data_IF_476054558777
#
_entry.id   IF_476054558777
#
_cell.length_a   1.000
_cell.length_b   1.000
_cell.length_c   1.000
_cell.angle_alpha   90.00
_cell.angle_beta   90.00
_cell.angle_gamma   90.00
#
_symmetry.space_group_name_H-M   'P 1'
#
loop_
_entity.id
_entity.type
_entity.pdbx_description
1 polymer ?
#
# COMPACT_ATOMS: atom_id res chain seq x y z
N UNK A 1 1.89 -3.53 -15.86
CA UNK A 1 2.84 -3.06 -14.80
C UNK A 1 2.19 -3.51 -13.76
N UNK A 2 2.78 -4.61 -12.87
CA UNK A 2 2.25 -4.92 -11.11
C UNK A 2 3.25 -3.67 -10.24
N UNK A 3 1.71 -3.20 -9.77
CA UNK A 3 2.18 -2.24 -8.93
C UNK A 3 1.74 -2.68 -7.29
N UNK A 4 2.70 -2.55 -6.14
CA UNK A 4 2.27 -2.65 -4.86
C UNK A 4 2.50 -1.77 -4.05
N UNK A 5 1.61 -1.26 -3.22
CA UNK A 5 0.97 -0.39 -2.30
C UNK A 5 1.57 -1.34 -1.09
N UNK A 6 2.10 -0.62 0.46
CA UNK A 6 2.85 -1.29 1.34
C UNK A 6 2.38 -0.08 2.44
N UNK A 7 1.71 -0.43 3.30
CA UNK A 7 1.31 0.07 4.47
C UNK A 7 1.80 -0.77 5.98
N UNK A 8 1.64 -0.05 7.17
CA UNK A 8 2.58 -0.57 8.46
C UNK A 8 1.87 -1.53 8.72
N UNK A 9 0.83 -2.54 8.91
CA UNK A 9 0.39 -3.18 9.46
C UNK A 9 1.37 -4.46 9.17
N UNK A 10 1.48 -5.30 10.62
CA UNK A 10 2.50 -5.99 11.15
C UNK A 10 1.90 -7.71 11.26
N UNK A 11 0.72 -8.12 10.44
CA UNK A 11 0.85 -9.52 10.46
C UNK A 11 1.20 -10.33 9.62
N UNK A 12 1.74 -9.70 8.57
CA UNK A 12 2.35 -10.02 7.25
C UNK A 12 3.73 -10.47 7.57
N UNK A 13 4.66 -11.82 7.57
CA UNK A 13 5.62 -12.00 7.86
C UNK A 13 6.60 -11.21 6.87
N UNK A 14 7.98 -11.42 6.93
CA UNK A 14 8.71 -10.51 6.15
C UNK A 14 9.05 -11.45 4.69
N UNK A 15 9.23 -12.72 4.87
CA UNK A 15 9.02 -13.85 4.04
C UNK A 15 8.24 -13.36 3.25
N UNK A 16 6.85 -13.20 3.55
CA UNK A 16 5.86 -12.98 2.69
C UNK A 16 6.25 -11.71 1.94
N UNK A 17 5.76 -10.74 2.81
CA UNK A 17 6.17 -9.56 2.26
C UNK A 17 7.28 -9.34 1.23
N UNK A 18 8.27 -10.20 1.23
CA UNK A 18 9.52 -10.70 0.46
C UNK A 18 9.14 -10.79 -1.25
N UNK A 19 8.34 -12.06 -0.84
CA UNK A 19 7.55 -12.50 -2.26
C UNK A 19 6.53 -11.15 -2.61
N UNK A 20 6.07 -11.22 -2.44
CA UNK A 20 4.91 -9.65 -2.85
C UNK A 20 5.76 -8.88 -3.59
N UNK A 21 7.18 -8.10 -2.92
CA UNK A 21 7.91 -7.61 -3.44
C UNK A 21 9.02 -7.75 -3.90
N UNK A 22 9.03 -9.62 -4.56
CA UNK A 22 9.91 -10.18 -5.76
C UNK A 22 8.86 -9.64 -7.12
N UNK A 23 7.20 -9.77 -6.73
CA UNK A 23 6.52 -9.66 -7.96
C UNK A 23 6.43 -8.71 -8.51
N UNK A 24 6.42 -7.29 -7.50
CA UNK A 24 6.14 -6.48 -8.40
C UNK A 24 6.59 -5.69 -9.12
N UNK A 25 6.37 -4.56 -10.02
CA UNK A 25 7.34 -3.87 -11.11
C UNK A 25 7.77 -2.39 -10.36
N UNK A 26 6.75 -2.21 -9.40
CA UNK A 26 6.95 -0.68 -8.69
C UNK A 26 5.96 -1.07 -7.35
N UNK A 27 6.91 -0.48 -6.48
CA UNK A 27 6.24 -0.53 -5.04
C UNK A 27 6.64 0.89 -3.97
N UNK A 28 5.28 1.34 -3.49
CA UNK A 28 4.89 2.46 -2.97
C UNK A 28 4.86 1.70 -1.83
N UNK A 29 5.60 2.70 -0.77
CA UNK A 29 5.29 2.50 1.13
C UNK A 29 5.03 3.85 1.34
N UNK A 30 4.24 3.60 2.67
CA UNK A 30 3.54 4.51 3.68
C UNK A 30 4.73 4.78 5.04
N UNK A 31 5.23 5.58 4.74
CA UNK A 31 5.75 6.00 5.85
C UNK A 31 7.08 5.05 6.52
N UNK A 32 6.35 4.05 7.95
CA UNK A 32 7.31 3.44 8.36
C UNK A 32 7.29 2.07 7.61
N UNK A 33 6.32 1.65 6.75
CA UNK A 33 6.40 0.59 5.81
C UNK A 33 7.63 0.46 4.87
N UNK A 34 8.07 1.42 4.67
CA UNK A 34 9.10 1.88 4.08
C UNK A 34 10.64 0.72 5.08
N UNK A 35 10.49 0.54 5.90
CA UNK A 35 11.25 0.40 6.69
C UNK A 35 11.07 -1.54 6.60
N UNK A 36 9.83 -1.89 6.86
CA UNK A 36 9.31 -3.17 6.59
C UNK A 36 9.83 -3.48 5.35
N UNK A 37 9.37 -3.29 3.85
CA UNK A 37 10.29 -3.32 2.71
C UNK A 37 11.22 -3.58 3.04
N UNK A 38 12.53 -2.66 3.06
CA UNK A 38 13.96 -2.82 3.13
C UNK A 38 14.26 -3.90 4.28
N UNK A 39 13.39 -4.22 5.41
CA UNK A 39 14.11 -5.57 6.34
C UNK A 39 13.81 -6.99 5.35
N UNK A 40 12.33 -6.93 4.28
CA UNK A 40 12.36 -7.88 3.74
C UNK A 40 12.95 -8.30 2.39
N UNK A 41 13.87 -7.36 1.98
CA UNK A 41 15.01 -7.28 1.45
C UNK A 41 14.79 -6.29 -0.54
N UNK A 42 13.93 -5.25 -0.18
CA UNK A 42 13.83 -4.58 -1.42
C UNK A 42 13.55 -3.23 -0.70
N UNK A 43 13.86 -2.04 -1.21
CA UNK A 43 13.81 -0.36 -0.98
C UNK A 43 12.46 -0.41 -1.69
N UNK A 44 11.52 0.83 -1.28
CA UNK A 44 10.34 0.85 -1.93
C UNK A 44 11.11 2.12 -3.24
N UNK A 45 10.25 1.99 -4.34
CA UNK A 45 10.56 2.88 -5.52
C UNK A 45 10.14 4.15 -5.18
N UNK A 46 9.08 4.74 -4.65
CA UNK A 46 8.44 5.72 -3.86
C UNK A 46 7.59 5.62 -2.59
N UNK A 47 8.19 6.38 -1.47
CA UNK A 47 7.88 6.53 -0.46
C UNK A 47 7.28 7.70 0.10
N UNK A 48 5.61 7.58 0.72
CA UNK A 48 4.74 8.52 0.32
C UNK A 48 4.36 8.80 2.63
N UNK A 49 4.30 9.81 2.62
CA UNK A 49 4.04 10.17 4.36
C UNK A 49 4.60 11.44 4.68
N UNK A 50 4.76 11.83 6.28
CA UNK A 50 4.88 13.40 6.82
C UNK A 50 6.18 12.61 7.30
N UNK A 51 6.73 11.50 7.25
CA UNK A 51 8.07 11.10 7.86
C UNK A 51 8.47 10.93 8.84
N UNK A 52 7.81 10.89 9.90
CA UNK A 52 7.81 10.82 11.15
C UNK A 52 8.24 9.34 11.87
N UNK A 53 7.59 8.53 11.13
CA UNK A 53 7.60 7.22 11.54
C UNK A 53 9.06 6.25 10.74
N UNK A 54 9.35 6.72 9.58
CA UNK A 54 10.13 6.27 8.50
C UNK A 54 11.56 6.22 9.28
N UNK A 55 12.58 5.49 9.55
CA UNK A 55 14.07 5.36 9.98
C UNK A 55 14.93 6.35 8.49
N UNK A 56 15.84 7.20 9.48
CA UNK A 56 16.67 8.08 8.27
C UNK A 56 17.25 6.94 7.55
N UNK A 57 17.64 5.88 7.46
CA UNK A 57 18.00 4.87 6.53
C UNK A 57 16.99 4.62 5.82
N UNK A 58 16.54 4.09 6.24
CA UNK A 58 15.06 3.74 4.60
C UNK A 58 14.81 5.02 3.88
N UNK A 59 14.70 6.43 4.40
CA UNK A 59 14.07 7.59 4.02
C UNK A 59 15.67 7.84 2.78
N UNK A 60 17.01 7.56 3.01
CA UNK A 60 17.93 8.21 2.54
C UNK A 60 18.49 7.11 1.43
N UNK A 61 17.73 5.88 1.19
CA UNK A 61 17.06 5.04 0.27
C UNK A 61 16.30 4.31 -0.84
N UNK A 62 15.33 5.90 -0.10
CA UNK A 62 13.94 5.52 -0.93
C UNK A 62 14.19 6.15 -2.53
N UNK A 63 14.23 6.02 -3.29
CA UNK A 63 14.51 6.66 -4.74
C UNK A 63 13.58 8.02 -5.02
N UNK A 64 12.38 7.79 -4.38
CA UNK A 64 11.63 8.92 -4.44
C UNK A 64 10.97 9.22 -3.28
N UNK A 65 10.82 10.23 -2.73
CA UNK A 65 10.52 10.89 -1.39
C UNK A 65 9.17 11.92 -1.85
N UNK A 66 8.18 11.49 -1.20
CA UNK A 66 6.80 12.50 -1.42
C UNK A 66 6.24 12.63 -0.43
N UNK A 67 6.72 14.14 0.37
CA UNK A 67 6.31 14.23 1.97
C UNK A 67 4.49 15.22 1.44
N UNK A 68 3.85 14.27 2.24
CA UNK A 68 2.91 14.92 2.42
C UNK A 68 1.74 14.86 4.39
N UNK A 69 2.46 16.35 4.37
CA UNK A 69 2.48 16.81 6.11
C UNK A 69 0.51 16.96 6.30
N UNK A 70 -0.15 16.70 5.80
CA UNK A 70 -1.68 16.49 6.07
C UNK A 70 -2.47 15.61 7.13
N UNK A 71 -2.54 15.75 8.64
CA UNK A 71 -2.71 15.06 9.60
C UNK A 71 -4.49 14.77 9.79
N UNK A 72 -5.18 15.11 8.14
CA UNK A 72 -6.77 15.02 8.43
C UNK A 72 -7.02 13.61 7.29
N UNK A 73 -5.90 13.09 6.91
CA UNK A 73 -5.47 11.80 5.52
C UNK A 73 -4.60 10.69 6.16
N UNK A 74 -5.31 9.53 5.97
CA UNK A 74 -4.73 8.66 6.55
C UNK A 74 -3.62 8.52 5.75
N UNK A 75 -2.53 7.30 6.03
CA UNK A 75 -1.17 7.32 5.23
C UNK A 75 -2.01 6.27 3.70
N UNK A 76 -2.74 5.52 4.03
CA UNK A 76 -3.72 4.77 3.19
C UNK A 76 -4.11 5.90 1.70
N UNK A 77 -4.63 6.74 2.52
CA UNK A 77 -5.50 7.92 1.51
C UNK A 77 -4.20 8.57 0.98
N UNK A 78 -3.38 8.88 1.35
CA UNK A 78 -1.71 9.69 1.24
C UNK A 78 -1.24 9.02 -0.04
N UNK A 79 -0.74 7.35 0.48
CA UNK A 79 -0.48 6.70 -0.37
C UNK A 79 -1.08 6.58 -1.77
N UNK A 80 -2.51 5.81 -1.96
CA UNK A 80 -3.28 5.97 -2.95
C UNK A 80 -3.66 7.08 -3.83
N UNK A 81 -3.32 8.32 -3.14
CA UNK A 81 -3.52 9.29 -4.04
C UNK A 81 -2.23 9.52 -4.73
N UNK A 82 -1.01 9.11 -4.39
CA UNK A 82 -0.27 9.35 -5.19
C UNK A 82 -0.48 8.36 -6.74
N UNK A 83 -1.00 6.99 -5.95
CA UNK A 83 -0.41 6.19 -7.33
C UNK A 83 -1.77 6.88 -8.22
N UNK A 84 -2.32 6.98 -7.90
CA UNK A 84 -3.48 7.62 -9.06
C UNK A 84 -3.36 8.55 -9.22
N UNK A 85 -2.12 9.60 -8.83
CA UNK A 85 -1.82 10.86 -9.46
C UNK A 85 -0.66 10.17 -10.55
N UNK A 86 0.12 8.92 -10.09
CA UNK A 86 0.91 8.69 -11.49
C UNK A 86 0.64 8.06 -12.11
N UNK A 87 -1.13 7.84 -12.40
CA UNK A 87 -1.92 7.71 -14.08
C UNK A 87 -1.84 5.99 -13.78
N UNK A 88 -1.51 5.72 -12.80
CA UNK A 88 -1.76 4.23 -11.98
C UNK A 88 -3.64 3.46 -12.39
N UNK A 89 -4.06 2.31 -12.87
CA UNK A 89 -5.20 2.31 -12.52
C UNK A 89 -5.53 0.81 -12.05
N UNK A 90 -4.47 -0.20 -11.59
CA UNK A 90 -4.42 -1.15 -10.69
C UNK A 90 -3.11 -1.02 -9.98
N UNK A 91 -3.78 -1.96 -8.91
CA UNK A 91 -2.34 -1.85 -7.71
C UNK A 91 -2.87 -2.94 -7.21
N UNK A 92 -1.93 -3.64 -6.37
CA UNK A 92 -2.18 -4.60 -4.80
C UNK A 92 -1.94 -3.87 -3.82
N UNK A 93 -2.46 -3.92 -2.41
CA UNK A 93 -1.72 -2.94 -1.39
C UNK A 93 -2.19 -4.42 -0.21
N UNK A 94 -1.23 -4.62 0.53
CA UNK A 94 -0.82 -5.21 1.88
C UNK A 94 -0.74 -4.56 2.70
N UNK A 95 -0.54 -4.78 4.03
CA UNK A 95 -0.27 -4.50 5.17
C UNK A 95 -1.65 -3.64 5.79
N UNK A 96 -2.52 -4.30 5.49
CA UNK A 96 -3.84 -3.90 6.14
C UNK A 96 -4.28 -4.54 7.17
N UNK A 97 -3.55 -5.14 7.65
CA UNK A 97 -3.86 -5.95 9.03
C UNK A 97 -2.73 -6.09 10.31
N UNK A 98 -3.00 -6.70 11.33
CA UNK A 98 -2.27 -6.56 12.38
C UNK A 98 -1.34 -5.07 12.86
N UNK A 99 -2.37 -4.61 12.83
CA UNK A 99 -2.27 -2.85 13.35
C UNK A 99 -3.72 -3.47 14.33
N UNK A 100 -3.70 -1.36 15.20
CA UNK A 100 -5.21 -0.85 15.92
C UNK A 100 -6.63 -1.37 14.83
N UNK A 101 -7.69 -2.10 15.49
CA UNK A 101 -8.86 -2.33 14.61
C UNK A 101 -8.83 -0.96 13.93
N UNK A 102 -8.96 0.01 14.34
CA UNK A 102 -9.48 1.48 13.27
C UNK A 102 -8.63 2.24 12.71
N UNK A 103 -7.36 1.49 13.12
CA UNK A 103 -6.48 1.60 11.42
C UNK A 103 -6.90 1.05 10.53
N UNK A 104 -6.86 -0.41 10.38
CA UNK A 104 -7.76 -1.16 9.76
C UNK A 104 -8.45 -0.65 8.69
N UNK A 105 -9.60 -0.33 9.56
CA UNK A 105 -11.19 -0.10 9.33
C UNK A 105 -10.93 1.53 8.15
N UNK A 106 -10.32 2.35 8.41
CA UNK A 106 -9.98 3.59 8.09
C UNK A 106 -8.93 3.56 6.45
N UNK A 107 -8.16 2.63 6.73
CA UNK A 107 -7.43 2.01 5.78
C UNK A 107 -8.14 1.58 4.28
N UNK A 108 -9.43 0.30 4.66
CA UNK A 108 -10.65 -0.10 3.85
C UNK A 108 -11.23 0.99 3.79
N UNK A 109 -11.53 2.29 4.24
CA UNK A 109 -12.06 3.36 3.83
C UNK A 109 -11.62 3.72 2.42
N UNK A 110 -10.29 4.16 3.13
CA UNK A 110 -9.52 4.51 2.17
C UNK A 110 -9.28 3.86 0.56
N UNK A 111 -9.41 3.04 0.68
CA UNK A 111 -9.43 2.01 -0.65
C UNK A 111 -10.73 1.95 -1.27
N UNK A 112 -11.72 1.86 -0.60
CA UNK A 112 -13.00 2.20 -1.42
C UNK A 112 -13.02 3.47 -1.78
N UNK A 113 -12.71 4.44 -1.55
CA UNK A 113 -12.34 5.95 -1.88
C UNK A 113 -11.95 5.68 -3.27
N UNK A 114 -10.98 5.30 -3.24
CA UNK A 114 -9.84 5.36 -4.16
C UNK A 114 -10.70 4.29 -5.60
N UNK A 115 -11.40 4.10 -5.23
CA UNK A 115 -12.22 2.95 -6.60
C UNK A 115 -12.86 4.13 -7.61
N UNK A 116 -14.05 5.72 -6.99
CA UNK A 116 -14.12 6.25 -7.74
C UNK A 116 -13.32 7.28 -8.43
N UNK A 117 -12.00 7.39 -8.15
CA UNK A 117 -11.05 7.96 -8.67
C UNK A 117 -10.22 6.93 -9.74
N UNK A 118 -10.86 5.66 -9.97
CA UNK A 118 -10.88 4.66 -10.88
C UNK A 118 -9.37 3.68 -11.15
N UNK A 119 -8.91 3.79 -9.46
CA UNK A 119 -7.97 2.68 -9.11
C UNK A 119 -8.59 1.62 -8.51
N UNK A 120 -8.29 0.21 -9.71
CA UNK A 120 -8.59 -1.11 -9.13
C UNK A 120 -7.73 -1.19 -8.44
N UNK A 121 -8.32 -1.92 -6.57
CA UNK A 121 -7.50 -2.71 -5.99
C UNK A 121 -7.52 -4.25 -5.75
N UNK A 122 -6.74 -5.04 -5.59
CA UNK A 122 -6.36 -6.54 -4.62
C UNK A 122 -5.77 -6.04 -3.37
N UNK A 123 -6.81 -6.23 -2.73
CA UNK A 123 -6.45 -6.54 -1.18
C UNK A 123 -5.36 -7.81 -0.87
N UNK A 124 -4.02 -8.07 -0.31
CA UNK A 124 -3.32 -9.00 -0.10
C UNK A 124 -3.22 -8.92 1.12
N UNK A 125 -3.74 -10.06 2.16
CA UNK A 125 -3.97 -10.63 3.06
C UNK A 125 -2.82 -11.76 3.39
N UNK A 126 -2.37 -11.85 4.89
CA UNK A 126 -2.12 -13.56 5.26
C UNK A 126 -1.97 -14.55 4.30
N UNK A 127 -3.74 -14.51 4.55
CA UNK A 127 -4.14 -15.77 4.26
C UNK A 127 -5.04 -15.93 2.88
N UNK A 128 -5.14 -14.76 2.11
CA UNK A 128 -5.37 -14.64 1.00
C UNK A 128 -5.53 -13.02 0.24
N UNK A 129 -6.94 -13.56 -0.60
CA UNK A 129 -6.55 -12.00 -1.21
C UNK A 129 -8.02 -11.43 -1.50
N UNK A 130 -8.78 -10.66 -1.27
CA UNK A 130 -9.96 -9.77 -1.24
C UNK A 130 -9.98 -8.65 -2.44
N UNK A 131 -10.89 -8.48 -2.98
CA UNK A 131 -11.18 -7.18 -3.43
C UNK A 131 -12.32 -6.58 -2.85
N UNK A 132 -12.89 -5.09 -3.43
CA UNK A 132 -13.66 -4.51 -3.19
C UNK A 132 -14.48 -4.27 -4.68
N UNK A 133 -15.47 -5.27 -3.88
CA UNK A 133 -16.70 -4.58 -5.54
C UNK A 133 -17.74 -3.55 -5.13
N UNK A 134 -18.39 -2.80 -5.60
CA UNK A 134 -18.93 -1.57 -5.68
C UNK A 134 -19.85 -1.23 -7.11
N UNK A 135 -21.22 -0.94 -6.85
CA UNK A 135 -22.21 -0.88 -7.73
C UNK A 135 -21.99 -0.36 -8.90
N UNK A 136 -20.92 0.54 -9.21
CA UNK A 136 -19.84 1.13 -9.89
C UNK A 136 -18.63 0.55 -10.85
N UNK A 137 -18.17 -0.62 -9.89
CA UNK A 137 -16.94 -1.41 -10.35
C UNK A 137 -17.19 -2.44 -10.29
N UNK A 138 -17.46 -3.25 -12.00
CA UNK A 138 -17.70 -4.90 -11.74
C UNK A 138 -16.78 -5.13 -11.40
N UNK A 139 -16.86 -6.55 -10.98
CA UNK A 139 -15.83 -7.22 -10.41
C UNK A 139 -15.85 -8.85 -11.09
N UNK A 140 -15.38 -9.28 -11.48
CA UNK A 140 -14.58 -10.74 -12.14
C UNK A 140 -13.58 -11.18 -11.57
N UNK A 141 -13.79 -12.71 -11.22
CA UNK A 141 -12.43 -12.83 -10.59
C UNK A 141 -12.30 -14.84 -11.77
N UNK A 142 -11.07 -14.78 -12.01
CA UNK A 142 -10.90 -16.40 -12.48
C UNK A 142 -10.50 -17.15 -10.90
N UNK A 143 -11.43 -18.29 -10.64
CA UNK A 143 -10.98 -19.13 -9.28
C UNK A 143 -10.32 -20.24 -9.72
N UNK A 144 -9.38 -20.38 -9.42
CA UNK A 144 -8.72 -21.49 -9.83
C UNK A 144 -8.81 -22.53 -8.71
#
# INVERSE_FOLDING_TARGET
MRILAVLAGQDASSSLLAEWLSEADRVYAADGAADLCRVAGRDPDVVVGDFDSISETAKSSASDLRHRPDQDWTDADKLLAEIVADGWREASICGLEGDLPDHEMAALGSCLRVLDQGLRLTLRYRRGRAWIAGSGHPFSMSVE
#
